data_IF_998492040652
#
_entry.id   IF_998492040652
#
_cell.length_a   1.000
_cell.length_b   1.000
_cell.length_c   1.000
_cell.angle_alpha   90.00
_cell.angle_beta   90.00
_cell.angle_gamma   90.00
#
_symmetry.space_group_name_H-M   'P 1'
#
loop_
_entity.id
_entity.type
_entity.pdbx_description
1 polymer ?
#
# COMPACT_ATOMS: atom_id res chain seq x y z
N UNK A 1 29.61 -2.65 0.95
CA UNK A 1 29.74 -1.48 1.88
C UNK A 1 28.10 -1.02 1.10
N UNK A 2 26.74 -1.37 0.97
CA UNK A 2 26.34 -1.06 0.39
C UNK A 2 25.90 0.90 0.30
N UNK A 3 26.05 1.80 -0.76
CA UNK A 3 25.46 3.03 -1.13
C UNK A 3 23.98 2.88 -0.42
N UNK A 4 23.95 4.02 0.13
CA UNK A 4 22.61 4.03 0.99
C UNK A 4 22.01 5.47 -0.18
N UNK A 5 21.16 4.33 -1.43
CA UNK A 5 20.78 5.12 -2.19
C UNK A 5 19.46 6.42 -1.65
N UNK A 6 20.27 7.62 -1.66
CA UNK A 6 19.45 9.28 -1.27
C UNK A 6 18.37 9.49 -2.48
N UNK A 7 17.25 9.12 -1.80
CA UNK A 7 16.26 9.66 -2.97
C UNK A 7 15.93 11.22 -2.63
N UNK A 8 15.89 12.06 -3.71
CA UNK A 8 15.62 13.18 -3.70
C UNK A 8 14.32 13.55 -3.22
N UNK A 9 13.93 14.61 -2.73
CA UNK A 9 13.04 15.55 -2.86
C UNK A 9 12.26 15.12 -3.22
N UNK A 10 12.30 15.69 -4.70
CA UNK A 10 10.99 15.53 -6.03
C UNK A 10 10.86 13.73 -6.24
N UNK A 11 12.30 13.22 -6.30
CA UNK A 11 11.88 11.62 -6.42
C UNK A 11 10.63 11.00 -5.58
N UNK A 12 11.18 11.34 -3.87
CA UNK A 12 10.49 11.07 -2.98
C UNK A 12 8.65 11.47 -3.37
N UNK A 13 8.72 13.00 -3.60
CA UNK A 13 6.88 13.28 -4.11
C UNK A 13 6.58 12.62 -4.84
N UNK A 14 7.34 12.43 -5.84
CA UNK A 14 6.70 11.43 -7.10
C UNK A 14 6.19 10.18 -6.83
N UNK A 15 6.93 9.70 -5.73
CA UNK A 15 6.88 8.28 -5.30
C UNK A 15 5.83 8.48 -4.34
N UNK A 16 5.68 9.26 -3.44
CA UNK A 16 4.07 9.31 -2.95
C UNK A 16 3.08 9.75 -3.69
N UNK A 17 3.44 10.95 -4.73
CA UNK A 17 1.96 11.02 -5.00
C UNK A 17 1.53 9.68 -6.22
N UNK A 18 2.48 9.16 -6.89
CA UNK A 18 1.56 7.95 -7.35
C UNK A 18 1.19 6.41 -6.44
N UNK A 19 1.90 6.39 -5.48
CA UNK A 19 1.17 5.56 -4.35
C UNK A 19 0.33 5.97 -4.23
N UNK A 20 -0.54 7.46 -3.66
CA UNK A 20 -1.21 7.77 -3.04
C UNK A 20 -2.86 7.64 -4.45
N UNK A 21 -2.18 7.96 -5.81
CA UNK A 21 -3.38 7.80 -6.73
C UNK A 21 -3.77 6.30 -7.51
N UNK A 22 -2.55 5.54 -7.23
CA UNK A 22 -2.54 3.71 -7.30
C UNK A 22 -3.64 3.15 -6.37
N UNK A 23 -3.60 3.89 -5.03
CA UNK A 23 -4.31 3.47 -3.57
C UNK A 23 -5.38 3.96 -4.23
N UNK A 24 -5.59 4.75 -4.39
CA UNK A 24 -7.35 5.79 -4.28
C UNK A 24 -8.00 5.04 -5.73
N UNK A 25 -7.15 4.73 -6.72
CA UNK A 25 -7.63 3.77 -8.06
C UNK A 25 -8.21 2.37 -7.32
N UNK A 26 -7.58 1.88 -6.36
CA UNK A 26 -8.03 0.54 -5.99
C UNK A 26 -9.40 0.71 -5.35
N UNK A 27 -9.72 1.70 -4.09
CA UNK A 27 -10.33 2.01 -3.37
C UNK A 27 -12.04 2.57 -3.93
N UNK A 28 -12.17 3.29 -4.86
CA UNK A 28 -13.08 4.06 -5.63
C UNK A 28 -13.92 3.12 -6.03
N UNK A 29 -14.23 2.04 -6.51
CA UNK A 29 -15.03 1.15 -6.71
C UNK A 29 -15.58 0.61 -5.52
N UNK A 30 -15.17 0.54 -4.29
CA UNK A 30 -15.94 -0.11 -3.01
C UNK A 30 -16.39 1.30 -2.65
N UNK A 31 -15.80 2.35 -2.80
CA UNK A 31 -16.89 3.18 -2.21
C UNK A 31 -17.53 3.75 -2.78
N UNK A 32 -17.85 3.87 -4.20
CA UNK A 32 -18.82 4.06 -5.48
C UNK A 32 -20.37 2.73 -5.26
N UNK A 33 -19.95 2.01 -4.43
CA UNK A 33 -20.95 0.71 -4.52
C UNK A 33 -21.49 0.99 -3.44
N UNK A 34 -20.49 1.36 -2.02
CA UNK A 34 -20.78 1.34 -0.46
C UNK A 34 -22.24 2.59 -0.53
N UNK A 35 -21.60 3.85 -0.58
CA UNK A 35 -22.35 5.30 0.03
C UNK A 35 -21.83 6.49 -0.71
N UNK A 36 -22.48 6.80 -1.93
CA UNK A 36 -22.55 8.44 -2.12
C UNK A 36 -23.04 9.48 -2.07
N UNK A 37 -22.23 9.56 -0.69
CA UNK A 37 -23.20 11.06 0.36
C UNK A 37 -23.31 12.24 -0.32
N UNK A 38 -23.82 12.71 -0.83
CA UNK A 38 -24.23 14.47 -1.43
C UNK A 38 -22.98 15.47 -0.22
N UNK A 39 -23.13 14.85 0.76
CA UNK A 39 -21.49 16.02 1.36
C UNK A 39 -20.35 15.80 1.66
N UNK A 40 -20.03 14.99 1.07
CA UNK A 40 -18.57 14.14 1.17
C UNK A 40 -17.49 15.43 1.20
N UNK A 41 -17.76 16.64 0.34
CA UNK A 41 -16.66 17.48 0.08
C UNK A 41 -16.24 18.26 1.39
N UNK A 42 -17.22 18.64 2.50
CA UNK A 42 -16.73 18.68 3.90
C UNK A 42 -15.86 18.24 4.27
N UNK A 43 -16.14 16.67 3.97
CA UNK A 43 -15.26 15.73 5.15
C UNK A 43 -13.93 15.41 4.30
N UNK A 44 -14.34 15.66 2.97
CA UNK A 44 -12.64 16.20 1.98
C UNK A 44 -11.63 16.66 2.57
N UNK A 45 -12.14 18.28 2.80
CA UNK A 45 -11.66 19.15 3.57
C UNK A 45 -11.19 18.97 4.63
N UNK A 46 -12.10 18.68 5.81
CA UNK A 46 -11.29 17.96 7.04
C UNK A 46 -10.12 17.07 6.53
N UNK A 47 -10.74 16.07 6.05
CA UNK A 47 -9.18 15.02 6.36
C UNK A 47 -7.98 15.54 5.69
N UNK A 48 -8.15 16.17 4.54
CA UNK A 48 -6.59 17.18 3.97
C UNK A 48 -6.41 18.48 5.02
N UNK A 49 -6.72 18.39 6.08
CA UNK A 49 -6.18 19.48 7.08
C UNK A 49 -6.05 18.49 7.99
N UNK A 50 -6.41 17.58 8.06
CA UNK A 50 -6.01 16.71 9.49
C UNK A 50 -4.21 16.00 8.87
N UNK A 51 -4.92 15.42 7.55
CA UNK A 51 -3.36 15.07 6.79
C UNK A 51 -2.24 15.27 6.82
N UNK A 52 -2.64 16.64 6.60
CA UNK A 52 -1.64 18.25 6.33
C UNK A 52 -0.96 18.15 7.69
N UNK A 53 -1.23 17.88 9.33
CA UNK A 53 -0.93 18.08 10.51
C UNK A 53 -0.18 16.71 10.49
N UNK A 54 -0.61 15.79 10.19
CA UNK A 54 0.02 14.32 10.38
C UNK A 54 1.15 14.22 9.72
N UNK A 55 1.57 15.28 8.48
CA UNK A 55 2.23 15.02 7.47
C UNK A 55 3.66 15.79 8.02
N UNK A 56 3.03 17.02 8.64
CA UNK A 56 4.18 18.04 9.19
C UNK A 56 4.70 17.52 10.29
N UNK A 57 3.97 16.43 11.39
CA UNK A 57 3.87 15.53 12.47
C UNK A 57 5.05 14.64 12.15
N UNK A 58 5.03 13.67 10.77
CA UNK A 58 6.04 13.14 10.59
C UNK A 58 7.69 13.74 9.83
N UNK A 59 7.00 14.43 9.36
CA UNK A 59 8.41 15.45 9.16
C UNK A 59 9.35 15.87 10.07
N UNK A 60 8.93 16.75 11.05
CA UNK A 60 9.09 16.74 12.33
C UNK A 60 9.91 16.33 12.94
N UNK A 61 9.09 14.71 13.23
CA UNK A 61 9.72 14.00 13.98
C UNK A 61 11.13 13.29 13.20
N UNK A 62 10.59 13.00 12.13
CA UNK A 62 11.75 12.74 10.87
C UNK A 62 13.09 13.34 11.05
N UNK A 63 13.23 14.73 11.35
CA UNK A 63 13.94 15.44 11.19
C UNK A 63 14.97 15.45 12.80
N UNK A 64 14.16 15.26 13.95
CA UNK A 64 14.69 15.48 14.99
C UNK A 64 15.81 14.24 15.13
N UNK A 65 16.00 13.15 14.50
CA UNK A 65 17.00 12.23 14.26
C UNK A 65 16.88 11.01 12.96
N UNK A 66 17.52 11.72 12.31
CA UNK A 66 17.34 11.15 10.92
C UNK A 66 17.91 9.48 10.82
N UNK A 67 18.56 9.32 11.84
CA UNK A 67 19.58 8.12 12.01
C UNK A 67 18.73 6.83 12.87
N UNK A 68 18.06 7.21 13.58
CA UNK A 68 17.24 6.06 14.06
C UNK A 68 16.07 5.34 13.58
N UNK A 69 15.05 4.23 13.66
CA UNK A 69 14.62 3.49 13.12
C UNK A 69 13.25 3.69 13.66
N UNK A 70 11.95 3.68 13.46
CA UNK A 70 11.01 3.75 13.94
C UNK A 70 10.72 3.40 15.39
N UNK A 71 11.49 2.15 15.78
CA UNK A 71 11.37 1.51 16.99
C UNK A 71 12.20 2.19 17.84
N UNK A 72 13.08 2.99 17.12
CA UNK A 72 14.40 3.69 18.28
C UNK A 72 14.30 4.86 18.75
N UNK A 73 13.07 5.22 17.78
CA UNK A 73 12.60 6.73 17.79
C UNK A 73 11.19 6.76 18.68
N UNK A 74 10.71 6.02 18.76
CA UNK A 74 9.87 5.43 19.27
C UNK A 74 10.17 5.45 20.59
N UNK A 75 10.95 4.33 20.46
CA UNK A 75 11.66 4.23 22.37
C UNK A 75 12.12 5.64 22.94
N UNK A 76 12.38 6.61 22.03
CA UNK A 76 13.44 7.67 22.69
C UNK A 76 12.66 8.58 23.22
N UNK A 77 11.43 8.12 22.59
CA UNK A 77 10.28 9.68 22.30
C UNK A 77 9.49 9.42 23.24
N UNK A 78 9.15 8.13 23.61
CA UNK A 78 7.86 8.01 24.55
C UNK A 78 8.24 6.65 25.83
N UNK A 79 9.47 6.58 25.49
CA UNK A 79 10.35 5.62 26.66
C UNK A 79 10.13 3.99 26.21
N UNK A 80 11.06 3.27 26.51
CA UNK A 80 11.39 1.63 26.39
C UNK A 80 10.13 0.82 26.33
N UNK A 81 9.46 0.87 27.43
CA UNK A 81 8.57 0.09 27.60
C UNK A 81 7.30 0.25 26.53
N UNK A 82 6.94 2.25 26.54
CA UNK A 82 5.69 2.27 25.78
C UNK A 82 6.30 2.52 24.43
N UNK A 83 7.34 2.92 23.85
CA UNK A 83 7.70 2.88 22.46
C UNK A 83 7.91 1.12 21.84
N UNK A 84 8.42 0.41 22.78
CA UNK A 84 8.66 -0.88 22.48
C UNK A 84 6.54 -1.53 22.08
N UNK A 85 6.07 -1.23 22.96
CA UNK A 85 4.82 -1.70 22.50
C UNK A 85 4.01 -1.13 21.34
N UNK A 86 4.15 0.45 21.63
CA UNK A 86 3.59 1.35 20.49
C UNK A 86 3.99 0.48 18.82
N UNK A 87 5.68 0.38 19.09
CA UNK A 87 6.16 -0.08 17.73
C UNK A 87 5.69 -1.41 17.53
N UNK A 88 4.92 -2.32 18.02
CA UNK A 88 4.80 -3.81 18.38
C UNK A 88 3.31 -3.45 17.39
N UNK A 89 2.59 -3.07 18.47
CA UNK A 89 0.99 -1.88 17.44
C UNK A 89 1.07 -1.89 16.28
N UNK A 90 1.85 -0.96 15.53
CA UNK A 90 2.27 0.03 14.66
C UNK A 90 2.79 -1.56 13.35
N UNK A 91 3.28 -2.45 14.24
CA UNK A 91 3.95 -3.62 13.26
C UNK A 91 2.72 -4.66 12.41
N UNK A 92 1.76 -4.63 13.58
CA UNK A 92 0.79 -5.40 13.81
C UNK A 92 -0.31 -4.56 12.88
N UNK A 93 -0.79 -3.60 13.12
CA UNK A 93 -1.13 -2.38 11.80
C UNK A 93 -0.90 -2.52 10.57
N UNK A 94 0.29 -2.70 10.21
CA UNK A 94 0.92 -2.75 9.00
C UNK A 94 0.64 -3.73 8.58
N UNK A 95 1.09 -4.84 8.99
CA UNK A 95 0.75 -6.67 8.64
C UNK A 95 -0.51 -6.77 8.11
N UNK A 96 -1.64 -5.77 9.32
CA UNK A 96 -3.29 -6.48 8.64
C UNK A 96 -3.77 -5.12 7.61
N UNK A 97 -3.01 -4.22 7.26
CA UNK A 97 -3.04 -2.98 6.10
C UNK A 97 -2.84 -3.67 5.23
N UNK A 98 -1.30 -4.35 5.21
CA UNK A 98 -1.49 -5.09 3.83
C UNK A 98 -2.00 -6.38 3.09
N UNK A 99 -2.58 -6.93 4.00
CA UNK A 99 -3.60 -7.89 4.00
C UNK A 99 -4.82 -7.05 3.00
N UNK A 100 -5.56 -5.79 3.57
CA UNK A 100 -6.73 -5.57 3.19
C UNK A 100 -6.26 -4.63 1.37
N UNK A 101 -5.02 -4.07 1.79
CA UNK A 101 -4.68 -3.51 0.22
C UNK A 101 -4.43 -4.71 -0.96
N UNK A 102 -4.08 -6.34 -0.60
CA UNK A 102 -4.24 -7.25 -1.23
C UNK A 102 -5.45 -7.75 -1.91
N UNK A 103 -6.54 -7.51 -1.03
CA UNK A 103 -7.83 -8.22 -0.74
C UNK A 103 -8.70 -7.07 -1.95
N UNK A 104 -8.04 -5.56 -1.58
CA UNK A 104 -8.75 -4.66 -2.43
C UNK A 104 -7.95 -4.25 -3.94
N UNK A 105 -6.98 -4.99 -4.23
CA UNK A 105 -6.00 -5.39 -5.68
C UNK A 105 -7.05 -6.20 -5.83
N UNK A 106 -7.17 -7.76 -5.52
CA UNK A 106 -8.00 -8.40 -5.88
C UNK A 106 -9.95 -8.35 -6.48
N UNK A 107 -10.03 -7.64 -5.57
CA UNK A 107 -11.66 -7.08 -5.92
C UNK A 107 -11.19 -5.64 -7.10
N UNK A 108 -10.34 -5.47 -7.08
CA UNK A 108 -10.07 -4.71 -8.77
C UNK A 108 -9.84 -5.32 -9.37
N UNK A 109 -9.26 -6.42 -9.62
CA UNK A 109 -8.58 -7.41 -10.55
C UNK A 109 -9.75 -7.99 -11.31
N UNK A 110 -10.65 -8.66 -10.48
CA UNK A 110 -11.96 -9.06 -10.92
C UNK A 110 -13.05 -8.38 -11.39
N UNK A 111 -13.19 -7.05 -11.16
CA UNK A 111 -13.99 -6.08 -11.20
C UNK A 111 -13.56 -5.35 -12.33
N UNK A 112 -12.54 -5.11 -12.71
CA UNK A 112 -12.14 -4.01 -13.70
C UNK A 112 -11.45 -4.30 -14.95
N UNK A 113 -10.73 -5.21 -14.05
CA UNK A 113 -9.65 -5.85 -15.45
C UNK A 113 -10.20 -7.29 -15.98
N UNK A 114 -10.55 -7.75 -15.50
CA UNK A 114 -10.91 -9.06 -16.12
C UNK A 114 -13.01 -9.29 -15.29
N UNK A 115 -13.59 -8.48 -15.57
CA UNK A 115 -15.31 -8.73 -15.37
C UNK A 115 -15.79 -10.17 -15.99
N UNK A 116 -15.36 -10.68 -17.19
CA UNK A 116 -16.41 -11.86 -17.84
C UNK A 116 -15.16 -13.34 -17.49
N UNK A 117 -13.87 -12.70 -16.85
CA UNK A 117 -13.59 -14.07 -16.95
C UNK A 117 -13.14 -15.04 -15.69
N UNK A 118 -13.56 -16.25 -15.47
CA UNK A 118 -13.48 -16.64 -15.11
C UNK A 118 -12.54 -17.31 -14.05
N UNK A 119 -11.99 -17.39 -12.86
CA UNK A 119 -10.37 -17.75 -12.64
C UNK A 119 -9.89 -18.46 -13.34
N UNK A 120 -10.41 -19.66 -13.57
CA UNK A 120 -10.17 -20.81 -14.19
C UNK A 120 -9.26 -19.99 -16.02
N UNK A 121 -9.44 -19.39 -16.53
CA UNK A 121 -8.80 -18.84 -17.41
C UNK A 121 -7.46 -18.03 -17.52
N UNK A 122 -7.28 -17.17 -16.21
CA UNK A 122 -5.92 -17.39 -16.09
C UNK A 122 -5.00 -17.95 -15.38
N UNK A 123 -5.54 -19.03 -15.07
CA UNK A 123 -4.58 -20.48 -14.55
C UNK A 123 -3.85 -21.02 -15.61
N UNK A 124 -5.02 -21.41 -16.94
CA UNK A 124 -4.96 -21.98 -18.02
C UNK A 124 -3.75 -20.83 -18.92
N UNK A 125 -3.67 -19.40 -18.51
CA UNK A 125 -2.76 -18.63 -19.13
C UNK A 125 -1.21 -18.81 -18.69
N UNK A 126 -1.24 -18.70 -17.24
CA UNK A 126 0.11 -18.90 -16.28
C UNK A 126 0.82 -20.51 -16.07
N UNK A 127 -0.05 -21.39 -16.70
CA UNK A 127 0.82 -22.99 -16.97
C UNK A 127 0.52 -22.91 -18.28
N UNK A 128 2.06 -22.68 -18.85
CA UNK A 128 1.90 -23.24 -20.07
C UNK A 128 1.93 -24.98 -20.38
N UNK A 129 0.58 -25.04 -20.77
CA UNK A 129 0.22 -26.53 -21.20
C UNK A 129 1.65 -26.98 -21.28
N UNK A 130 1.94 -28.55 -20.78
CA UNK A 130 2.67 -29.03 -20.69
C UNK A 130 2.98 -30.22 -22.56
N UNK A 131 1.48 -29.53 -23.54
CA UNK A 131 1.22 -30.31 -25.03
C UNK A 131 2.72 -29.82 -25.62
N UNK A 132 3.50 -28.92 -25.37
CA UNK A 132 4.26 -28.33 -26.08
C UNK A 132 5.86 -28.95 -26.23
N UNK A 133 6.43 -30.23 -25.23
CA UNK A 133 7.33 -30.73 -24.83
C UNK A 133 6.71 -32.18 -25.03
N UNK A 134 6.11 -32.68 -26.08
CA UNK A 134 5.92 -33.33 -26.88
C UNK A 134 6.99 -33.68 -28.07
N UNK A 135 7.90 -34.13 -27.96
CA UNK A 135 8.84 -34.43 -28.71
C UNK A 135 8.27 -35.91 -29.71
N UNK A 136 8.69 -35.78 -31.23
CA UNK A 136 8.34 -36.23 -32.51
C UNK A 136 9.62 -37.56 -31.70
N UNK A 137 9.04 -38.47 -31.04
CA UNK A 137 9.98 -39.73 -31.27
C UNK A 137 8.97 -40.83 -31.30
N UNK A 138 9.07 -40.98 -32.78
CA UNK A 138 9.24 -42.90 -33.10
C UNK A 138 7.81 -43.40 -33.15
N UNK A 139 7.30 -43.29 -35.12
CA UNK A 139 6.91 -43.98 -36.08
C UNK A 139 7.30 -44.06 -37.44
#
# INVERSE_FOLDING_TARGET
>A
MSETAKISTRQLAILATFSTVGDSILVLPAIVAGEAKKDAWISTILGLMVGLLVILLFVYVGKFNPKLGLVELNERILGRWVGTVISSLFLGYALLSMGAHLRELGDFTVTQVMPDTPIEAVVIHFNPSPSNYGGKAGS
#
